data_IF_553913809867
#
_entry.id   IF_553913809867
#
_cell.length_a   1.000
_cell.length_b   1.000
_cell.length_c   1.000
_cell.angle_alpha   90.00
_cell.angle_beta   90.00
_cell.angle_gamma   90.00
#
_symmetry.space_group_name_H-M   'P 1'
#
loop_
_entity.id
_entity.type
_entity.pdbx_description
1 polymer ?
#
# COMPACT_ATOMS: atom_id res chain seq x y z
N UNK A 1 -90.74 1.39 -14.96
CA UNK A 1 -91.28 0.83 -15.53
C UNK A 1 -90.33 -0.44 -15.87
N UNK A 2 -90.37 -1.19 -15.41
CA UNK A 2 -89.55 -2.66 -14.80
C UNK A 2 -90.23 -3.01 -16.29
N UNK A 3 -89.68 -3.50 -17.51
CA UNK A 3 -90.30 -4.28 -18.93
C UNK A 3 -91.03 -6.00 -17.91
N UNK A 4 -92.14 -6.23 -18.54
CA UNK A 4 -93.29 -7.20 -18.10
C UNK A 4 -92.48 -9.11 -18.28
N UNK A 5 -91.52 -8.41 -19.75
CA UNK A 5 -90.50 -9.31 -19.85
C UNK A 5 -89.74 -10.60 -18.42
N UNK A 6 -89.43 -9.39 -17.33
CA UNK A 6 -88.93 -9.33 -16.68
C UNK A 6 -89.78 -10.26 -15.52
N UNK A 7 -90.30 -9.74 -14.73
CA UNK A 7 -91.51 -10.47 -14.24
C UNK A 7 -91.95 -11.69 -14.05
N UNK A 8 -92.47 -12.57 -15.43
CA UNK A 8 -92.71 -13.61 -15.94
C UNK A 8 -92.02 -14.42 -16.30
N UNK A 9 -90.82 -14.28 -16.46
CA UNK A 9 -89.40 -15.23 -16.81
C UNK A 9 -88.52 -14.67 -15.41
N UNK A 10 -88.50 -14.26 -14.33
CA UNK A 10 -87.90 -13.73 -13.32
C UNK A 10 -86.82 -15.18 -12.76
N UNK A 11 -87.62 -16.41 -12.87
CA UNK A 11 -86.88 -17.49 -12.04
C UNK A 11 -85.32 -18.21 -13.13
N UNK A 12 -85.90 -17.93 -14.18
CA UNK A 12 -84.58 -18.36 -15.33
C UNK A 12 -83.73 -17.57 -15.69
N UNK A 13 -83.77 -16.39 -15.37
CA UNK A 13 -82.82 -15.11 -15.95
C UNK A 13 -82.50 -15.21 -14.35
N UNK A 14 -82.84 -15.86 -12.69
CA UNK A 14 -82.09 -16.12 -11.60
C UNK A 14 -80.89 -17.26 -11.60
N UNK A 15 -81.87 -18.43 -12.48
CA UNK A 15 -80.59 -19.00 -12.36
C UNK A 15 -79.49 -18.96 -13.55
N UNK A 16 -79.58 -18.75 -14.58
CA UNK A 16 -78.65 -18.09 -15.32
C UNK A 16 -77.87 -16.76 -14.74
N UNK A 17 -77.72 -16.12 -13.95
CA UNK A 17 -77.31 -15.39 -13.20
C UNK A 17 -76.70 -16.03 -12.21
N UNK A 18 -76.94 -16.52 -11.40
CA UNK A 18 -76.71 -17.67 -10.60
C UNK A 18 -75.50 -18.49 -11.02
N UNK A 19 -75.48 -19.04 -12.32
CA UNK A 19 -74.78 -20.05 -13.18
C UNK A 19 -73.19 -19.43 -13.49
N UNK A 20 -73.86 -17.86 -14.06
CA UNK A 20 -72.82 -16.95 -14.44
C UNK A 20 -71.87 -16.60 -13.10
N UNK A 21 -71.92 -16.24 -12.35
CA UNK A 21 -71.47 -16.16 -10.96
C UNK A 21 -70.54 -17.04 -11.00
N UNK A 22 -71.48 -18.53 -10.48
CA UNK A 22 -70.19 -19.65 -9.92
C UNK A 22 -69.18 -20.13 -11.06
N UNK A 23 -69.49 -19.69 -12.34
CA UNK A 23 -68.22 -19.95 -13.40
C UNK A 23 -67.53 -19.03 -13.00
N UNK A 24 -67.90 -17.63 -13.04
CA UNK A 24 -66.98 -16.85 -12.91
C UNK A 24 -66.00 -16.52 -11.67
N UNK A 25 -66.53 -17.06 -10.55
CA UNK A 25 -66.08 -17.57 -9.24
C UNK A 25 -65.20 -18.74 -9.06
N UNK A 26 -65.67 -20.16 -9.75
CA UNK A 26 -64.69 -20.77 -9.99
C UNK A 26 -63.79 -20.83 -10.72
N UNK A 27 -63.33 -19.81 -11.88
CA UNK A 27 -62.52 -19.29 -12.96
C UNK A 27 -61.56 -18.35 -12.32
N UNK A 28 -62.34 -17.00 -11.39
CA UNK A 28 -61.10 -16.59 -10.80
C UNK A 28 -60.47 -17.15 -9.40
N UNK A 29 -60.86 -17.77 -8.78
CA UNK A 29 -60.46 -18.74 -7.38
C UNK A 29 -58.76 -19.29 -8.60
N UNK A 30 -59.67 -20.59 -9.00
CA UNK A 30 -58.56 -21.30 -10.15
C UNK A 30 -57.30 -20.45 -10.61
N UNK A 31 -57.50 -19.19 -11.32
CA UNK A 31 -56.77 -18.11 -11.81
C UNK A 31 -55.83 -17.85 -10.48
N UNK A 32 -56.45 -16.95 -9.51
CA UNK A 32 -55.32 -16.58 -8.58
C UNK A 32 -54.90 -18.08 -7.96
N UNK A 33 -55.03 -19.05 -7.58
CA UNK A 33 -54.73 -19.90 -7.22
C UNK A 33 -53.02 -20.57 -7.81
N UNK A 34 -53.47 -20.30 -9.24
CA UNK A 34 -52.22 -20.55 -10.63
C UNK A 34 -51.40 -19.41 -10.51
N UNK A 35 -51.63 -18.82 -10.16
CA UNK A 35 -50.58 -17.43 -10.23
C UNK A 35 -50.19 -17.41 -8.57
N UNK A 36 -50.72 -17.86 -7.31
CA UNK A 36 -50.06 -17.68 -6.44
C UNK A 36 -49.12 -18.91 -6.18
N UNK A 37 -49.44 -20.00 -6.60
CA UNK A 37 -48.43 -21.68 -6.94
C UNK A 37 -47.26 -20.77 -7.66
N UNK A 38 -47.39 -20.29 -9.08
CA UNK A 38 -46.10 -19.73 -9.73
C UNK A 38 -45.42 -18.85 -9.40
N UNK A 39 -45.99 -18.11 -9.00
CA UNK A 39 -45.38 -16.67 -8.06
C UNK A 39 -44.56 -17.40 -6.94
N UNK A 40 -44.85 -18.49 -6.07
CA UNK A 40 -44.03 -19.03 -4.97
C UNK A 40 -42.83 -19.95 -5.55
N UNK A 41 -43.39 -20.67 -6.64
CA UNK A 41 -42.58 -21.67 -7.32
C UNK A 41 -41.64 -20.55 -7.73
N UNK A 42 -41.42 -19.24 -8.41
CA UNK A 42 -40.66 -18.61 -9.08
C UNK A 42 -39.75 -17.80 -7.74
N UNK A 43 -40.47 -17.40 -6.61
CA UNK A 43 -39.83 -16.49 -5.19
C UNK A 43 -38.62 -17.50 -4.95
N UNK A 44 -39.08 -19.13 -5.04
CA UNK A 44 -38.02 -20.14 -4.06
C UNK A 44 -37.29 -20.46 -5.26
N UNK A 45 -37.48 -20.83 -6.31
CA UNK A 45 -36.37 -20.68 -7.61
C UNK A 45 -35.20 -18.81 -7.67
N UNK A 46 -35.94 -17.98 -7.27
CA UNK A 46 -35.00 -16.82 -7.05
C UNK A 46 -34.21 -16.56 -5.70
N UNK A 47 -34.83 -17.22 -4.94
CA UNK A 47 -34.21 -17.19 -3.59
C UNK A 47 -32.51 -18.00 -3.48
N UNK A 48 -32.90 -19.18 -4.05
CA UNK A 48 -32.14 -20.30 -4.57
C UNK A 48 -30.99 -19.43 -5.04
N UNK A 49 -31.02 -18.36 -6.69
CA UNK A 49 -30.86 -18.48 -7.37
C UNK A 49 -29.50 -17.70 -6.53
N UNK A 50 -29.94 -16.44 -5.88
CA UNK A 50 -29.86 -15.11 -5.19
C UNK A 50 -28.69 -15.58 -4.07
N UNK A 51 -29.18 -16.92 -3.17
CA UNK A 51 -28.08 -17.46 -2.25
C UNK A 51 -26.85 -18.03 -2.86
N UNK A 52 -26.81 -18.89 -3.93
CA UNK A 52 -25.58 -19.35 -4.81
C UNK A 52 -24.81 -18.17 -4.97
N UNK A 53 -25.31 -17.34 -5.78
CA UNK A 53 -24.64 -15.80 -6.37
C UNK A 53 -23.88 -15.07 -5.37
N UNK A 54 -24.76 -15.07 -3.94
CA UNK A 54 -24.09 -14.56 -2.41
C UNK A 54 -22.81 -15.49 -2.33
N UNK A 55 -23.42 -16.77 -2.07
CA UNK A 55 -21.79 -17.67 -1.69
C UNK A 55 -20.98 -17.48 -2.76
N UNK A 56 -21.42 -17.21 -4.09
CA UNK A 56 -19.92 -17.20 -4.97
C UNK A 56 -19.40 -16.14 -4.62
N UNK A 57 -20.44 -15.11 -4.77
CA UNK A 57 -19.27 -13.33 -4.46
C UNK A 57 -18.56 -13.45 -3.47
N UNK A 58 -19.24 -13.97 -2.44
CA UNK A 58 -18.49 -14.06 -0.80
C UNK A 58 -17.12 -14.93 -1.13
N UNK A 59 -17.16 -16.16 -1.73
CA UNK A 59 -15.96 -16.56 -2.25
C UNK A 59 -15.29 -15.99 -3.21
N UNK A 60 -15.35 -15.29 -4.19
CA UNK A 60 -14.82 -14.65 -4.94
C UNK A 60 -14.14 -13.84 -4.08
N UNK A 61 -14.69 -12.83 -3.14
CA UNK A 61 -14.10 -11.76 -2.45
C UNK A 61 -13.16 -12.10 -1.38
N UNK A 62 -13.50 -13.36 -0.78
CA UNK A 62 -12.38 -14.01 0.23
C UNK A 62 -11.04 -14.14 -0.55
N UNK A 63 -10.99 -14.84 -2.31
CA UNK A 63 -9.85 -15.50 -2.70
C UNK A 63 -9.31 -13.56 -3.09
N UNK A 64 -9.76 -13.06 -3.41
CA UNK A 64 -9.18 -11.57 -4.74
C UNK A 64 -8.71 -10.50 -2.62
N UNK A 65 -9.16 -10.92 -1.65
CA UNK A 65 -8.77 -10.43 -0.50
C UNK A 65 -7.31 -11.16 0.43
N UNK A 66 -7.37 -12.30 0.02
CA UNK A 66 -6.50 -13.22 0.36
C UNK A 66 -4.97 -12.40 -0.35
N UNK A 67 -5.60 -12.54 -1.88
CA UNK A 67 -4.47 -12.24 -3.11
C UNK A 67 -4.01 -11.02 -2.49
N UNK A 68 -4.73 -9.77 -2.12
CA UNK A 68 -4.68 -8.63 -1.85
C UNK A 68 -3.66 -8.42 -0.79
N UNK A 69 -3.88 -8.97 0.62
CA UNK A 69 -3.21 -9.20 1.83
C UNK A 69 -1.71 -9.84 1.77
N UNK A 70 -1.62 -10.75 0.56
CA UNK A 70 -0.44 -11.44 0.44
C UNK A 70 0.65 -10.63 -0.63
N UNK A 71 0.14 -10.13 -1.09
CA UNK A 71 0.70 -8.82 -1.67
C UNK A 71 1.18 -7.30 -0.92
N UNK A 72 0.55 -7.41 -0.42
CA UNK A 72 0.98 -5.98 0.85
C UNK A 72 1.73 -6.54 1.85
N UNK A 73 1.73 -7.79 2.11
CA UNK A 73 2.44 -8.39 3.14
C UNK A 73 4.29 -8.17 2.23
N UNK A 74 4.15 -8.95 1.05
CA UNK A 74 5.34 -9.20 0.67
C UNK A 74 5.77 -7.57 0.08
N UNK A 75 5.09 -6.77 0.11
CA UNK A 75 5.89 -5.21 0.02
C UNK A 75 5.87 -4.56 1.11
N UNK A 76 5.05 -5.03 2.11
CA UNK A 76 5.49 -4.73 3.65
C UNK A 76 6.94 -4.60 4.14
N UNK A 77 7.34 -5.99 3.79
CA UNK A 77 8.45 -7.09 4.13
C UNK A 77 9.93 -5.89 3.51
N UNK A 78 9.91 -6.20 1.80
CA UNK A 78 10.23 -5.09 1.54
C UNK A 78 10.61 -3.73 1.68
N UNK A 79 9.93 -3.01 2.61
CA UNK A 79 9.92 -1.60 2.71
C UNK A 79 10.29 -1.76 4.01
N UNK A 80 10.07 -2.55 5.00
CA UNK A 80 11.17 -3.13 6.12
C UNK A 80 12.26 -3.42 6.00
N UNK A 81 12.51 -4.33 5.28
CA UNK A 81 14.28 -4.33 4.34
C UNK A 81 14.72 -3.09 4.26
N UNK A 82 14.22 -2.35 3.60
CA UNK A 82 14.86 -1.18 2.81
C UNK A 82 15.19 -0.27 3.45
N UNK A 83 13.87 -0.31 4.62
CA UNK A 83 14.18 0.65 6.12
C UNK A 83 15.25 0.10 6.73
N UNK A 84 15.49 -0.88 7.56
CA UNK A 84 16.83 -2.03 8.05
C UNK A 84 18.16 -1.37 7.24
N UNK A 85 18.38 -1.58 6.20
CA UNK A 85 19.04 -1.19 5.34
C UNK A 85 19.49 0.41 5.20
N UNK A 86 18.88 1.13 4.83
CA UNK A 86 18.60 2.62 5.41
C UNK A 86 19.76 2.99 6.41
N UNK A 87 18.49 2.21 7.78
CA UNK A 87 19.44 2.71 8.92
C UNK A 87 20.77 2.04 9.27
N UNK A 88 21.27 1.16 8.69
CA UNK A 88 22.36 0.77 8.90
C UNK A 88 23.52 1.23 8.19
N UNK A 89 23.17 1.89 6.71
CA UNK A 89 23.95 3.16 6.37
C UNK A 89 23.91 4.40 6.56
N UNK A 90 22.62 4.82 7.08
CA UNK A 90 23.03 5.77 7.97
C UNK A 90 23.94 5.64 9.57
N UNK A 91 23.89 4.53 10.16
CA UNK A 91 24.58 4.69 11.13
C UNK A 91 26.63 4.46 10.82
N UNK A 92 26.39 3.60 9.83
CA UNK A 92 28.12 3.33 9.43
C UNK A 92 28.65 5.02 8.97
N UNK A 93 27.22 5.74 8.28
CA UNK A 93 27.67 7.19 7.82
C UNK A 93 27.89 7.83 8.86
N UNK A 94 27.32 7.93 10.40
CA UNK A 94 27.94 8.59 11.49
C UNK A 94 28.81 8.31 12.11
N UNK A 95 28.91 6.86 12.41
CA UNK A 95 30.50 6.21 12.83
C UNK A 95 31.49 7.07 11.77
N UNK A 96 31.56 6.56 10.71
CA UNK A 96 32.70 7.61 9.73
C UNK A 96 32.71 9.13 9.52
N UNK A 97 31.48 9.70 10.02
CA UNK A 97 31.77 11.39 10.63
C UNK A 97 32.39 11.25 12.04
N UNK A 98 31.81 10.70 12.86
CA UNK A 98 32.91 10.68 14.43
C UNK A 98 34.23 10.49 14.06
N UNK A 99 34.34 9.44 13.12
CA UNK A 99 36.21 9.54 12.52
C UNK A 99 36.74 10.50 12.33
N UNK A 100 36.35 10.73 11.19
CA UNK A 100 36.35 12.24 10.74
C UNK A 100 37.05 13.08 11.55
N UNK A 101 35.56 13.56 12.48
CA UNK A 101 35.79 14.67 13.85
C UNK A 101 36.91 14.57 14.25
N UNK A 102 37.35 13.28 14.98
CA UNK A 102 38.18 12.78 15.72
C UNK A 102 40.07 13.22 14.90
N UNK A 103 39.77 12.53 13.56
CA UNK A 103 41.21 13.00 12.86
C UNK A 103 41.15 14.95 13.26
N UNK A 104 40.01 15.33 12.38
CA UNK A 104 40.14 16.74 12.55
C UNK A 104 40.83 17.51 13.86
N UNK A 105 40.23 16.97 15.09
CA UNK A 105 40.76 17.26 16.36
C UNK A 105 42.20 16.81 16.83
N UNK A 106 42.43 15.85 16.31
CA UNK A 106 44.08 15.70 15.97
C UNK A 106 44.74 16.29 15.37
N UNK A 107 44.46 16.69 14.30
CA UNK A 107 45.39 17.49 13.14
C UNK A 107 45.01 18.93 14.07
N UNK A 108 44.37 19.70 14.43
CA UNK A 108 44.19 20.97 15.37
C UNK A 108 45.40 20.68 16.09
N UNK A 109 45.55 19.86 17.11
CA UNK A 109 45.86 19.67 18.20
C UNK A 109 47.72 19.86 17.69
N UNK A 110 48.20 19.02 16.66
CA UNK A 110 49.16 18.77 16.01
C UNK A 110 49.78 20.71 15.37
N UNK A 111 48.75 21.08 14.72
CA UNK A 111 48.71 22.64 14.68
C UNK A 111 49.14 23.52 15.21
N UNK A 112 48.31 23.30 16.67
CA UNK A 112 48.98 24.22 17.76
C UNK A 112 50.02 23.97 18.60
N UNK A 113 50.54 22.55 18.88
CA UNK A 113 51.67 22.12 19.23
C UNK A 113 52.85 22.72 18.33
N UNK A 114 52.64 22.44 16.41
CA UNK A 114 53.90 22.79 15.81
C UNK A 114 53.89 24.88 16.30
N UNK A 115 52.90 24.73 16.11
CA UNK A 115 52.91 26.88 16.19
C UNK A 115 53.42 27.25 17.85
N UNK A 116 53.21 26.51 18.69
CA UNK A 116 53.87 26.76 20.06
C UNK A 116 55.05 26.82 20.17
N UNK A 117 55.78 25.54 19.55
CA UNK A 117 57.09 25.52 19.06
C UNK A 117 58.38 25.95 17.99
N UNK A 118 57.54 26.52 17.11
CA UNK A 118 57.75 28.07 16.35
C UNK A 118 58.49 29.22 17.00
N UNK A 119 57.38 29.18 17.35
CA UNK A 119 57.40 30.72 18.54
C UNK A 119 58.61 30.70 19.29
N UNK A 120 59.32 29.87 19.83
CA UNK A 120 60.48 29.10 20.80
C UNK A 120 61.49 29.38 20.10
N UNK A 121 62.02 29.26 18.45
CA UNK A 121 62.95 28.76 17.76
C UNK A 121 63.08 30.14 16.62
N UNK A 122 63.74 31.41 16.85
CA UNK A 122 64.50 31.74 15.79
C UNK A 122 65.44 32.15 14.81
N UNK A 123 65.69 30.57 14.27
CA UNK A 123 67.12 30.28 13.03
C UNK A 123 66.58 29.90 11.77
N UNK A 124 66.94 30.02 11.15
CA UNK A 124 66.99 29.54 9.53
C UNK A 124 66.31 27.81 9.60
N UNK A 125 66.76 27.22 10.10
CA UNK A 125 65.99 25.88 10.55
C UNK A 125 64.55 26.29 10.65
N UNK A 126 64.14 27.49 11.63
CA UNK A 126 63.02 27.40 11.55
C UNK A 126 61.67 27.94 10.47
N UNK A 127 62.21 28.63 9.78
CA UNK A 127 62.15 28.62 8.14
C UNK A 127 61.47 27.52 7.41
N UNK A 128 62.83 27.00 7.99
CA UNK A 128 62.12 25.32 6.92
C UNK A 128 61.75 24.33 7.39
N UNK A 129 61.45 24.36 8.97
CA UNK A 129 60.30 23.74 9.57
C UNK A 129 58.67 24.43 9.56
N UNK A 130 58.57 25.66 9.52
CA UNK A 130 57.39 26.80 9.24
C UNK A 130 56.83 26.38 7.45
N UNK A 131 57.60 25.92 6.67
CA UNK A 131 57.49 25.92 5.86
C UNK A 131 56.65 24.37 5.44
N UNK A 132 57.40 23.45 6.12
CA UNK A 132 56.90 21.60 6.42
C UNK A 132 55.70 22.04 6.90
N UNK A 133 55.84 22.70 8.36
CA UNK A 133 54.66 22.79 8.62
C UNK A 133 53.19 23.15 8.08
N UNK A 134 53.37 24.41 7.34
CA UNK A 134 52.77 25.05 6.01
C UNK A 134 52.22 24.00 5.74
N UNK A 135 52.31 23.14 4.44
CA UNK A 135 52.57 22.15 3.59
C UNK A 135 51.97 21.03 3.96
N UNK A 136 51.83 20.44 5.54
CA UNK A 136 51.21 19.56 6.19
C UNK A 136 49.63 19.86 6.39
N UNK A 137 50.02 21.51 6.75
CA UNK A 137 48.48 22.01 7.67
C UNK A 137 47.73 22.23 6.47
N UNK A 138 48.03 22.13 4.48
CA UNK A 138 47.47 22.36 3.69
C UNK A 138 47.00 21.01 3.25
N UNK A 139 47.68 20.22 3.22
CA UNK A 139 47.28 18.92 2.99
C UNK A 139 45.96 18.12 3.64
N UNK A 140 46.20 18.61 5.34
CA UNK A 140 45.06 18.24 6.06
C UNK A 140 43.94 19.10 5.95
N UNK A 141 43.72 20.28 5.37
CA UNK A 141 42.42 20.69 5.08
C UNK A 141 41.98 20.05 3.69
N UNK A 142 42.69 20.02 2.36
CA UNK A 142 42.33 19.36 1.58
C UNK A 142 42.23 18.23 1.87
N UNK A 143 42.63 17.17 2.76
CA UNK A 143 42.34 15.64 3.10
C UNK A 143 40.56 15.84 4.21
N UNK A 144 40.65 17.17 4.64
CA UNK A 144 39.45 17.00 5.42
C UNK A 144 38.18 17.33 4.78
N UNK A 145 38.41 18.17 3.60
CA UNK A 145 37.02 18.79 2.42
C UNK A 145 36.75 17.55 1.43
N UNK A 146 38.09 16.66 1.21
CA UNK A 146 37.85 15.65 0.82
C UNK A 146 36.95 14.71 1.23
N UNK A 147 37.16 13.85 2.45
CA UNK A 147 36.62 13.15 3.63
C UNK A 147 35.17 13.70 3.49
N UNK A 148 35.08 15.02 3.84
CA UNK A 148 33.17 15.78 3.68
C UNK A 148 32.44 15.52 2.31
N UNK A 149 33.58 15.45 1.33
CA UNK A 149 32.69 15.44 0.17
C UNK A 149 32.46 13.98 -0.21
N UNK A 150 33.11 13.19 0.29
CA UNK A 150 33.44 11.67 -0.05
C UNK A 150 32.42 10.56 0.87
N UNK A 151 32.32 11.71 1.71
CA UNK A 151 30.81 10.71 2.82
C UNK A 151 29.79 12.12 2.39
N UNK A 152 29.40 12.75 2.29
CA UNK A 152 28.01 13.53 1.71
C UNK A 152 27.64 12.11 0.01
N UNK A 153 28.68 12.29 -0.45
CA UNK A 153 28.59 11.43 -2.06
C UNK A 153 27.80 9.94 -1.69
N UNK A 154 29.09 9.01 -0.32
CA UNK A 154 28.34 7.89 -0.02
C UNK A 154 26.84 7.63 0.20
N UNK A 155 27.05 8.87 1.31
CA UNK A 155 25.19 8.71 1.78
C UNK A 155 24.02 8.69 0.61
N UNK A 156 24.61 9.66 -0.51
CA UNK A 156 23.85 9.78 -1.45
C UNK A 156 23.21 8.69 -2.41
N UNK A 157 24.25 7.75 -2.33
CA UNK A 157 24.72 6.64 -3.21
C UNK A 157 24.22 5.53 -2.49
N UNK A 158 24.07 5.29 -1.12
CA UNK A 158 23.64 4.66 -0.29
C UNK A 158 22.41 4.14 -0.39
N UNK A 159 21.86 5.75 -0.28
CA UNK A 159 20.31 5.82 -0.18
C UNK A 159 19.81 5.45 -1.45
N UNK A 160 20.17 5.83 -2.47
CA UNK A 160 19.47 5.57 -3.87
C UNK A 160 19.84 4.11 -4.19
N UNK A 161 21.43 3.59 -3.80
CA UNK A 161 21.06 2.34 -3.79
C UNK A 161 20.14 1.15 -2.99
N UNK A 162 19.60 1.39 -1.87
CA UNK A 162 18.28 1.18 -1.50
C UNK A 162 17.32 1.01 -1.74
N UNK A 163 16.62 2.43 -1.93
CA UNK A 163 15.60 2.66 -3.14
C UNK A 163 15.91 2.07 -4.35
N UNK A 164 16.90 1.80 -5.22
CA UNK A 164 16.95 1.04 -6.31
C UNK A 164 16.46 -0.52 -6.02
N UNK A 165 17.12 -0.42 -4.98
CA UNK A 165 17.09 -2.48 -4.43
C UNK A 165 15.82 -2.72 -4.18
N UNK A 166 14.80 -1.85 -3.23
CA UNK A 166 13.88 -1.72 -2.35
C UNK A 166 12.61 -2.00 -4.20
N UNK A 167 12.72 -1.05 -5.02
CA UNK A 167 12.07 -1.00 -6.82
C UNK A 167 12.43 -2.24 -6.90
N UNK A 168 13.24 -2.26 -6.82
CA UNK A 168 13.83 -4.11 -7.82
C UNK A 168 12.69 -4.91 -7.45
N UNK A 169 13.11 -5.31 -5.90
CA UNK A 169 12.43 -6.39 -5.46
C UNK A 169 11.02 -6.02 -4.93
N UNK A 170 10.11 -4.89 -4.73
CA UNK A 170 8.80 -4.67 -5.00
C UNK A 170 8.35 -5.54 -6.34
N UNK A 171 9.22 -4.80 -7.64
CA UNK A 171 8.45 -5.54 -8.94
C UNK A 171 8.84 -7.14 -9.01
N UNK A 172 9.68 -7.25 -8.59
CA UNK A 172 10.33 -9.05 -8.68
C UNK A 172 8.95 -9.58 -7.60
N UNK A 173 8.65 -9.14 -6.66
CA UNK A 173 7.55 -9.82 -5.39
C UNK A 173 5.88 -9.88 -6.12
N UNK A 174 6.15 -8.69 -7.00
CA UNK A 174 4.44 -9.17 -7.91
C UNK A 174 4.81 -10.11 -9.00
N UNK A 175 5.95 -9.97 -9.54
CA UNK A 175 5.77 -10.65 -11.06
C UNK A 175 6.53 -11.60 -10.92
N UNK A 176 7.14 -12.36 -9.78
CA UNK A 176 7.18 -13.98 -9.50
C UNK A 176 6.02 -14.65 -8.85
N UNK A 177 4.50 -14.06 -8.62
CA UNK A 177 3.36 -14.43 -8.11
C UNK A 177 2.81 -15.03 -9.10
N UNK A 178 3.14 -15.95 -9.33
CA UNK A 178 2.30 -17.29 -10.53
C UNK A 178 1.23 -17.96 -9.90
#
# INVERSE_FOLDING_TARGET
>A
MIPSILKDNWKPIALLLLAGLLLWGAHHNGYESGKFDTNQAWNIKWAKRDAKDLLELAGRQEQERTEEQRRQNQINQVTADAQTQLDKARLDAANAQSAADKLQLTIANIRRQLAASETSKLSAIANASATRANSGVLLADVLSKSVERNQQLAATADEWRVNGLACERSYDSIATAK
#
